data_IF_954336029064
#
_entry.id   IF_954336029064
#
_cell.length_a   1.000
_cell.length_b   1.000
_cell.length_c   1.000
_cell.angle_alpha   90.00
_cell.angle_beta   90.00
_cell.angle_gamma   90.00
#
_symmetry.space_group_name_H-M   'P 1'
#
loop_
_entity.id
_entity.type
_entity.pdbx_description
1 polymer ?
#
# COMPACT_ATOMS: atom_id res chain seq x y z
N UNK A 1 8.47 5.99 -13.39
CA UNK A 1 9.48 5.44 -12.02
C UNK A 1 8.46 4.90 -10.46
N UNK A 2 8.70 3.80 -10.60
CA UNK A 2 7.93 3.23 -9.27
C UNK A 2 8.55 3.84 -8.13
N UNK A 3 8.20 4.50 -7.39
CA UNK A 3 8.54 4.93 -6.10
C UNK A 3 8.62 3.73 -4.58
N UNK A 4 9.41 3.33 -4.06
CA UNK A 4 8.93 2.69 -2.66
C UNK A 4 9.63 3.04 -1.78
N UNK A 5 8.89 3.36 -0.41
CA UNK A 5 8.65 4.08 0.66
C UNK A 5 8.36 3.78 1.89
N UNK A 6 8.95 3.52 2.82
CA UNK A 6 8.68 2.89 4.45
C UNK A 6 7.26 3.78 4.60
N UNK A 7 6.42 3.56 5.32
CA UNK A 7 4.90 3.54 5.57
C UNK A 7 4.98 3.53 7.28
N UNK A 8 5.22 2.48 8.01
CA UNK A 8 5.45 2.15 9.33
C UNK A 8 6.54 1.38 9.56
N UNK A 9 7.28 1.85 10.38
CA UNK A 9 8.75 0.96 11.11
C UNK A 9 8.04 0.33 12.30
N UNK A 10 8.90 -1.08 11.94
CA UNK A 10 9.08 -2.17 13.27
C UNK A 10 7.50 -3.08 12.74
N UNK A 11 6.93 -3.77 13.94
CA UNK A 11 6.08 -4.80 13.87
C UNK A 11 4.56 -4.27 13.72
N UNK A 12 3.58 -4.46 12.92
CA UNK A 12 2.71 -3.95 12.81
C UNK A 12 1.80 -4.45 12.24
N UNK A 13 0.21 -4.22 12.06
CA UNK A 13 -0.85 -5.29 11.36
C UNK A 13 -1.18 -4.13 10.73
N UNK A 14 -1.24 -4.23 8.98
CA UNK A 14 -1.85 -3.80 8.02
C UNK A 14 -3.70 -3.58 8.47
N UNK A 15 -4.50 -3.16 8.87
CA UNK A 15 -5.99 -2.65 9.18
C UNK A 15 -6.78 -2.69 7.84
N UNK A 16 -5.93 -1.92 7.46
CA UNK A 16 -6.95 -1.37 5.74
C UNK A 16 -6.00 -0.01 5.29
N UNK A 17 -6.49 0.40 3.91
CA UNK A 17 -5.97 1.48 3.29
C UNK A 17 -6.56 2.46 2.60
N UNK A 18 -6.57 3.72 2.51
CA UNK A 18 -6.99 4.22 1.19
C UNK A 18 -5.79 4.82 -0.01
N UNK A 19 -6.55 4.46 -1.19
CA UNK A 19 -5.66 5.23 -1.77
C UNK A 19 -6.68 6.14 -3.43
N UNK A 20 -5.82 7.03 -3.68
CA UNK A 20 -5.92 7.47 -5.18
C UNK A 20 -4.78 7.48 -6.37
N UNK A 21 -5.34 7.18 -7.63
CA UNK A 21 -4.67 6.88 -8.67
C UNK A 21 -4.48 7.89 -9.35
N UNK A 22 -3.02 8.12 -9.85
CA UNK A 22 -2.46 9.11 -10.34
C UNK A 22 -2.42 9.69 -11.88
N UNK A 23 -3.32 9.04 -12.31
CA UNK A 23 -3.88 9.12 -13.92
C UNK A 23 -2.63 8.22 -14.50
N UNK A 24 -1.51 7.42 -14.14
CA UNK A 24 -0.84 6.36 -14.71
C UNK A 24 -1.89 4.62 -13.99
N UNK A 25 -2.01 3.73 -14.47
CA UNK A 25 -1.97 2.70 -14.12
C UNK A 25 -0.72 1.63 -14.13
N UNK A 26 -0.75 0.93 -12.39
CA UNK A 26 -0.02 0.33 -12.18
C UNK A 26 0.01 -0.45 -10.86
N UNK A 27 0.66 -0.79 -10.83
CA UNK A 27 0.34 -1.85 -9.64
C UNK A 27 0.83 -0.95 -7.71
N UNK A 28 0.11 -1.13 -6.79
CA UNK A 28 0.33 -0.97 -5.60
C UNK A 28 1.03 -2.14 -4.56
N UNK A 29 1.82 -2.20 -4.68
CA UNK A 29 2.57 -3.30 -4.14
C UNK A 29 3.20 -2.82 -1.86
N UNK A 30 2.57 -3.65 -1.42
CA UNK A 30 2.68 -3.63 -0.07
C UNK A 30 3.96 -4.84 0.45
N UNK A 31 5.21 -4.22 1.32
CA UNK A 31 5.84 -5.61 1.38
C UNK A 31 6.24 -5.27 2.79
N UNK A 32 6.62 -6.31 3.34
CA UNK A 32 6.71 -6.82 5.08
C UNK A 32 8.42 -6.09 4.88
N UNK A 33 8.88 -5.41 4.96
CA UNK A 33 10.58 -4.59 4.74
C UNK A 33 10.40 -4.17 3.89
N UNK A 34 12.07 -3.67 3.48
CA UNK A 34 12.02 -3.47 2.08
C UNK A 34 13.12 -3.95 1.41
N UNK A 35 11.74 -4.55 0.25
CA UNK A 35 12.29 -5.48 -0.32
C UNK A 35 11.65 -6.73 -0.05
N UNK A 36 10.88 -6.96 1.01
CA UNK A 36 10.62 -8.78 1.41
C UNK A 36 9.49 -8.97 1.26
N UNK A 37 8.77 -9.90 1.77
CA UNK A 37 8.01 -10.41 1.40
C UNK A 37 6.58 -9.72 1.09
N UNK A 38 5.73 -9.80 0.21
CA UNK A 38 4.97 -9.25 -0.28
C UNK A 38 3.39 -9.54 0.24
N UNK A 39 2.95 -8.60 1.06
CA UNK A 39 1.79 -8.59 1.96
C UNK A 39 0.60 -8.46 1.17
N UNK A 40 0.31 -7.46 0.26
CA UNK A 40 -0.68 -7.55 -0.50
C UNK A 40 -0.47 -6.85 -1.62
N UNK A 41 -0.90 -7.06 -2.92
CA UNK A 41 -0.87 -6.53 -4.42
C UNK A 41 -2.66 -6.13 -4.94
N UNK A 42 -2.37 -4.80 -5.06
CA UNK A 42 -3.35 -4.23 -6.31
C UNK A 42 -3.24 -3.43 -7.33
N UNK A 43 -3.85 -3.46 -8.62
CA UNK A 43 -4.16 -3.02 -9.36
C UNK A 43 -4.62 -1.47 -9.61
N UNK A 44 -4.54 -0.24 -9.99
CA UNK A 44 -4.79 0.92 -10.27
C UNK A 44 -4.88 1.39 -11.30
N UNK A 45 -6.21 1.66 -11.84
CA UNK A 45 -6.75 2.36 -13.29
C UNK A 45 -5.99 3.70 -13.34
N UNK A 46 -5.64 3.87 -14.79
CA UNK A 46 -4.81 5.32 -15.21
C UNK A 46 -5.88 6.59 -15.18
N UNK A 47 -6.47 6.48 -13.61
CA UNK A 47 -8.07 7.45 -13.73
C UNK A 47 -6.92 8.27 -12.49
N UNK A 48 -7.64 9.82 -12.68
CA UNK A 48 -7.21 10.67 -11.63
C UNK A 48 -8.33 11.24 -10.58
N UNK A 49 -9.46 10.42 -10.43
CA UNK A 49 -10.54 11.02 -9.36
C UNK A 49 -11.33 9.91 -9.20
N UNK A 50 -10.85 8.68 -8.75
CA UNK A 50 -11.22 7.54 -8.33
C UNK A 50 -10.52 7.19 -6.51
N UNK A 51 -11.19 8.13 -5.68
CA UNK A 51 -10.25 7.60 -4.57
C UNK A 51 -11.24 5.83 -3.96
N UNK A 52 -10.19 5.37 -3.59
CA UNK A 52 -11.21 3.88 -3.14
C UNK A 52 -10.43 3.58 -1.51
N UNK A 53 -11.19 2.94 -0.74
CA UNK A 53 -10.44 2.46 0.43
C UNK A 53 -11.12 1.35 0.80
N UNK A 54 -10.18 0.33 1.04
CA UNK A 54 -10.25 -1.11 1.63
C UNK A 54 -9.94 -1.15 3.01
N UNK A 55 -10.72 -1.66 4.07
CA UNK A 55 -10.80 -2.16 5.14
C UNK A 55 -10.00 -3.79 5.05
N UNK A 56 -9.22 -4.31 5.61
CA UNK A 56 -9.04 -6.04 5.99
C UNK A 56 -9.87 -6.25 7.05
N UNK A 57 -10.86 -7.01 7.12
CA UNK A 57 -11.45 -7.59 7.99
C UNK A 57 -10.58 -8.15 9.14
N UNK A 58 -11.34 -8.57 10.11
CA UNK A 58 -10.47 -9.54 11.38
C UNK A 58 -9.06 -8.72 11.86
N UNK A 59 -8.14 -9.74 12.03
CA UNK A 59 -6.80 -8.96 12.29
C UNK A 59 -5.71 -8.34 11.44
N UNK A 60 -6.52 -8.55 10.39
CA UNK A 60 -5.34 -7.60 9.58
C UNK A 60 -4.11 -8.63 9.40
N UNK A 61 -3.42 -7.71 8.03
CA UNK A 61 -1.91 -8.23 7.40
C UNK A 61 -1.01 -8.16 8.66
N UNK A 62 0.21 -8.98 8.85
CA UNK A 62 0.80 -8.67 10.10
C UNK A 62 2.19 -9.00 8.90
N UNK A 63 2.88 -7.19 9.37
CA UNK A 63 4.38 -6.80 8.99
C UNK A 63 5.36 -7.34 10.29
N UNK A 64 6.45 -8.04 9.88
CA UNK A 64 6.95 -8.28 11.21
C UNK A 64 8.23 -7.11 11.25
N UNK A 65 8.69 -6.86 10.35
CA UNK A 65 9.78 -5.80 9.95
C UNK A 65 9.17 -4.23 9.75
N UNK A 66 8.13 -4.67 9.18
CA UNK A 66 7.52 -2.78 8.70
C UNK A 66 6.92 -3.27 7.31
N UNK A 67 5.59 -1.66 7.56
CA UNK A 67 4.99 -1.92 6.08
C UNK A 67 6.46 -1.02 5.08
N UNK A 68 6.49 -1.39 4.07
CA UNK A 68 6.86 -0.58 2.87
C UNK A 68 5.24 -0.22 1.70
N UNK A 69 5.67 0.57 0.90
CA UNK A 69 4.67 0.24 -0.09
C UNK A 69 5.40 1.01 -1.75
N UNK A 70 5.66 0.21 -2.32
CA UNK A 70 5.56 0.66 -3.60
C UNK A 70 4.59 1.27 -4.46
N UNK A 71 4.75 2.80 -5.23
CA UNK A 71 3.38 3.16 -5.77
C UNK A 71 4.22 3.54 -7.50
N UNK A 72 2.66 3.26 -8.03
CA UNK A 72 3.17 4.19 -9.39
C UNK A 72 3.10 5.70 -9.74
N UNK A 73 3.06 6.06 -10.20
CA UNK A 73 3.77 7.76 -10.35
C UNK A 73 2.32 8.49 -10.12
N UNK A 74 2.58 9.48 -9.40
CA UNK A 74 1.74 10.61 -9.07
C UNK A 74 0.46 9.45 -8.26
N UNK A 75 0.27 8.41 -7.99
CA UNK A 75 -0.62 7.65 -7.56
C UNK A 75 -0.66 7.49 -5.73
N UNK A 76 -1.39 8.27 -4.55
CA UNK A 76 -1.22 8.33 -2.89
C UNK A 76 -2.10 7.37 -2.23
N UNK A 77 -1.60 6.86 -1.14
CA UNK A 77 -2.18 5.85 -0.63
C UNK A 77 -1.84 6.45 1.19
N UNK A 78 -2.93 6.22 1.96
CA UNK A 78 -2.83 6.20 3.29
C UNK A 78 -3.40 5.16 3.71
N UNK A 79 -2.58 4.68 4.33
CA UNK A 79 -2.20 3.53 5.52
C UNK A 79 -2.95 3.45 7.03
N UNK A 80 -3.79 2.31 6.99
CA UNK A 80 -4.42 2.46 8.75
C UNK A 80 -3.71 0.99 9.24
N UNK A 81 -3.22 1.43 10.04
CA UNK A 81 -2.47 0.22 10.91
C UNK A 81 -2.66 0.39 12.30
N UNK A 82 -2.49 -1.13 13.39
CA UNK A 82 -2.54 -1.22 14.70
C UNK A 82 -2.26 -2.34 14.96
#
# INVERSE_FOLDING_TARGET
MEATGSMVSGRTRLKGYQCLSGGTAGDIIFTDGNGGAELLRFNIPANTNNPFANLIPGEGILAETGIYVTLPTAAKVTVFYG
#
